data_IF_070694635392
#
_entry.id   IF_070694635392
#
_cell.length_a   1.000
_cell.length_b   1.000
_cell.length_c   1.000
_cell.angle_alpha   90.00
_cell.angle_beta   90.00
_cell.angle_gamma   90.00
#
_symmetry.space_group_name_H-M   'P 1'
#
loop_
_entity.id
_entity.type
_entity.pdbx_description
1 polymer ?
#
# COMPACT_ATOMS: atom_id res chain seq x y z
N UNK A 1 -50.74 25.49 -5.26
CA UNK A 1 -50.57 26.57 -6.24
C UNK A 1 -50.68 27.97 -5.90
N UNK A 2 -49.60 29.02 -6.12
CA UNK A 2 -48.37 29.21 -7.21
C UNK A 2 -47.17 29.60 -6.07
N UNK A 3 -45.92 29.43 -6.71
CA UNK A 3 -45.24 30.74 -7.84
C UNK A 3 -44.10 29.42 -8.11
N UNK A 4 -43.51 29.63 -9.40
CA UNK A 4 -42.28 29.31 -9.80
C UNK A 4 -41.61 30.47 -10.40
N UNK A 5 -40.66 30.95 -9.89
CA UNK A 5 -39.64 32.60 -10.51
C UNK A 5 -38.44 31.65 -11.58
N UNK A 6 -39.21 32.41 -12.84
CA UNK A 6 -38.57 33.06 -13.75
C UNK A 6 -36.96 32.22 -14.16
N UNK A 7 -36.92 32.16 -15.39
CA UNK A 7 -35.62 31.64 -16.33
C UNK A 7 -34.96 32.97 -16.86
N UNK A 8 -33.89 33.43 -16.88
CA UNK A 8 -33.08 34.70 -17.96
C UNK A 8 -32.50 34.32 -18.89
N UNK A 9 -32.50 34.72 -20.10
CA UNK A 9 -31.94 34.55 -21.14
C UNK A 9 -31.26 35.59 -21.35
N UNK A 10 -29.82 35.89 -21.93
CA UNK A 10 -29.28 36.81 -22.12
C UNK A 10 -28.43 36.51 -23.39
N UNK A 11 -28.17 37.51 -24.63
CA UNK A 11 -27.60 37.07 -25.77
C UNK A 11 -25.97 37.21 -25.79
N UNK A 12 -25.58 37.35 -26.93
CA UNK A 12 -24.55 37.92 -27.41
C UNK A 12 -22.71 37.20 -27.30
N UNK A 13 -22.19 37.30 -27.50
CA UNK A 13 -22.25 37.58 -29.81
C UNK A 13 -20.27 37.79 -30.00
N UNK A 14 -19.97 37.08 -31.35
CA UNK A 14 -18.81 37.77 -32.42
C UNK A 14 -17.29 37.29 -32.05
N UNK A 15 -17.18 36.16 -33.10
CA UNK A 15 -16.03 36.60 -34.16
C UNK A 15 -15.03 37.53 -33.83
N UNK A 16 -13.98 36.52 -34.64
CA UNK A 16 -13.16 37.30 -35.54
C UNK A 16 -11.56 36.07 -36.09
N UNK A 17 -11.61 36.39 -37.28
CA UNK A 17 -10.77 35.67 -37.96
C UNK A 17 -9.32 36.15 -38.41
N UNK A 18 -8.45 34.94 -38.73
CA UNK A 18 -7.25 35.59 -40.04
C UNK A 18 -6.27 34.17 -40.06
N UNK A 19 -5.63 34.43 -40.88
CA UNK A 19 -4.71 33.02 -41.57
C UNK A 19 -3.39 33.81 -41.59
N UNK A 20 -2.18 32.89 -41.56
CA UNK A 20 -1.63 32.82 -42.99
C UNK A 20 0.29 32.23 -42.67
N UNK A 21 0.46 31.00 -43.49
CA UNK A 21 2.34 30.66 -43.67
C UNK A 21 2.64 31.64 -43.32
N UNK A 22 4.17 31.03 -43.34
CA UNK A 22 5.10 30.05 -43.98
C UNK A 22 6.53 30.11 -43.46
N UNK A 23 6.66 28.51 -43.95
CA UNK A 23 8.55 28.19 -44.28
C UNK A 23 9.74 28.01 -43.33
N UNK A 24 10.08 26.96 -43.68
CA UNK A 24 11.34 27.20 -43.00
C UNK A 24 12.19 25.75 -42.54
N UNK A 25 13.02 24.87 -43.47
CA UNK A 25 13.76 23.46 -43.38
C UNK A 25 15.12 23.50 -42.12
N UNK A 26 14.23 22.65 -40.80
CA UNK A 26 15.43 21.79 -40.50
C UNK A 26 17.09 22.54 -40.14
N UNK A 27 17.44 22.11 -39.06
CA UNK A 27 17.95 20.06 -38.32
C UNK A 27 18.14 20.43 -36.67
N UNK A 28 17.44 19.18 -36.32
CA UNK A 28 18.81 18.75 -35.24
C UNK A 28 18.37 19.02 -33.36
N UNK A 29 17.98 18.39 -32.92
CA UNK A 29 18.16 18.40 -31.45
C UNK A 29 17.54 17.08 -30.54
N UNK A 30 18.42 16.06 -30.88
CA UNK A 30 18.08 15.21 -29.85
C UNK A 30 17.80 15.74 -28.57
N UNK A 31 16.93 15.48 -27.74
CA UNK A 31 16.88 15.58 -26.82
C UNK A 31 16.06 14.21 -25.65
N UNK A 32 16.95 13.79 -25.10
CA UNK A 32 16.46 12.67 -24.39
C UNK A 32 16.17 13.42 -23.10
N UNK A 33 14.92 12.46 -22.47
CA UNK A 33 14.30 13.20 -21.65
C UNK A 33 14.39 11.75 -20.42
N UNK A 34 15.50 11.48 -20.20
CA UNK A 34 15.49 11.21 -19.00
C UNK A 34 15.80 12.02 -17.93
N UNK A 35 15.72 11.69 -16.54
CA UNK A 35 15.49 12.36 -15.42
C UNK A 35 14.59 13.79 -14.64
N UNK A 36 13.30 12.70 -14.60
CA UNK A 36 12.27 12.66 -13.12
C UNK A 36 12.27 11.92 -11.97
N UNK A 37 13.59 11.09 -12.25
CA UNK A 37 13.21 9.77 -11.28
C UNK A 37 14.42 9.71 -10.16
N UNK A 38 15.06 10.94 -10.70
CA UNK A 38 15.93 10.68 -9.58
C UNK A 38 16.48 11.41 -8.24
N UNK A 39 15.50 12.55 -8.54
CA UNK A 39 15.50 13.48 -7.32
C UNK A 39 14.70 12.85 -6.30
N UNK A 40 13.69 11.74 -6.63
CA UNK A 40 12.74 11.14 -5.61
C UNK A 40 13.91 10.08 -4.63
N UNK A 41 14.81 9.51 -5.16
CA UNK A 41 14.94 8.26 -4.79
C UNK A 41 16.43 8.48 -3.57
N UNK A 42 16.88 9.78 -3.54
CA UNK A 42 17.69 10.68 -2.54
C UNK A 42 17.09 10.62 -1.19
N UNK A 43 15.97 10.64 -0.78
CA UNK A 43 15.58 10.86 0.37
C UNK A 43 15.19 9.49 1.34
N UNK A 44 15.46 8.45 0.89
CA UNK A 44 15.15 7.46 1.67
C UNK A 44 16.35 6.71 1.02
N UNK A 45 17.00 6.33 0.43
CA UNK A 45 18.51 5.57 0.56
C UNK A 45 19.20 5.44 1.40
N UNK A 46 18.86 4.29 2.10
CA UNK A 46 20.15 3.86 3.42
C UNK A 46 19.23 3.91 4.48
N UNK A 47 17.90 3.96 4.14
CA UNK A 47 16.70 3.79 5.62
C UNK A 47 17.07 2.21 5.69
N UNK A 48 16.94 1.46 7.11
CA UNK A 48 16.84 0.26 7.61
C UNK A 48 16.20 0.31 8.76
N UNK A 49 15.19 -0.98 8.81
CA UNK A 49 13.94 -0.57 10.09
C UNK A 49 13.94 -2.07 10.27
N UNK A 50 13.18 -2.43 11.37
CA UNK A 50 12.79 -3.74 11.79
C UNK A 50 11.57 -4.19 11.36
N UNK A 51 11.21 -4.92 10.98
CA UNK A 51 9.67 -5.26 9.96
C UNK A 51 9.46 -6.15 11.48
N UNK A 52 7.98 -6.04 11.63
CA UNK A 52 6.95 -6.89 12.87
C UNK A 52 5.81 -6.78 12.11
N UNK A 53 5.01 -8.35 12.34
CA UNK A 53 3.89 -8.22 12.64
C UNK A 53 2.77 -7.63 13.76
N UNK A 54 2.40 -6.57 13.35
CA UNK A 54 1.38 -5.97 14.32
C UNK A 54 -0.13 -7.20 14.35
N UNK A 55 -0.51 -7.52 15.46
CA UNK A 55 -1.64 -8.22 15.69
C UNK A 55 -2.41 -7.76 16.34
N UNK A 56 -3.94 -7.21 15.63
CA UNK A 56 -5.11 -6.96 16.56
C UNK A 56 -6.16 -7.57 16.84
N UNK A 57 -7.21 -7.18 17.35
CA UNK A 57 -7.95 -7.57 17.69
C UNK A 57 -8.82 -7.82 16.64
N UNK A 58 -10.56 -8.73 16.05
CA UNK A 58 -10.78 -8.65 15.27
C UNK A 58 -11.58 -7.67 14.58
N UNK A 59 -11.38 -6.43 13.62
CA UNK A 59 -12.26 -5.56 13.37
C UNK A 59 -13.66 -6.00 12.80
N UNK A 60 -14.82 -4.87 13.19
CA UNK A 60 -16.12 -4.96 12.95
C UNK A 60 -15.99 -4.92 11.18
N UNK A 61 -16.66 -6.24 10.90
CA UNK A 61 -16.77 -6.46 9.26
C UNK A 61 -15.97 -7.51 8.43
N UNK A 62 -14.95 -7.47 9.34
CA UNK A 62 -13.82 -8.80 8.96
C UNK A 62 -13.81 -10.20 9.92
N UNK A 63 -14.66 -10.34 10.24
CA UNK A 63 -15.10 -11.76 11.32
C UNK A 63 -14.46 -12.01 12.51
N UNK A 64 -14.44 -13.09 12.78
CA UNK A 64 -13.89 -13.17 13.41
C UNK A 64 -12.54 -13.81 14.05
N UNK A 65 -11.66 -12.92 12.73
CA UNK A 65 -10.27 -13.61 12.35
C UNK A 65 -9.39 -12.34 13.08
N UNK A 66 -7.89 -12.84 13.90
CA UNK A 66 -7.26 -11.43 14.56
C UNK A 66 -6.68 -10.66 12.84
N UNK A 67 -6.56 -9.26 13.13
CA UNK A 67 -6.37 -8.59 11.97
C UNK A 67 -4.74 -8.56 12.47
N UNK A 68 -4.20 -8.49 10.69
CA UNK A 68 -2.93 -8.67 10.72
C UNK A 68 -2.92 -7.43 9.61
N UNK A 69 -1.25 -6.70 10.23
CA UNK A 69 -0.13 -5.60 9.43
C UNK A 69 0.89 -5.98 9.67
N UNK A 70 1.48 -5.35 8.41
CA UNK A 70 2.98 -5.09 8.97
C UNK A 70 3.31 -3.61 8.97
N UNK A 71 4.19 -3.56 10.50
CA UNK A 71 4.82 -2.66 10.88
C UNK A 71 6.73 -2.43 10.66
N UNK A 72 6.74 -1.45 10.41
CA UNK A 72 8.49 -1.47 9.82
C UNK A 72 8.74 0.04 10.88
N UNK A 73 9.48 0.03 11.53
CA UNK A 73 9.86 0.98 12.58
C UNK A 73 11.34 1.08 11.86
N UNK A 74 11.04 2.22 11.47
CA UNK A 74 12.79 2.94 11.02
C UNK A 74 12.78 3.68 12.12
N UNK A 75 14.03 3.33 13.04
CA UNK A 75 13.99 4.10 14.78
C UNK A 75 14.90 5.72 14.77
N UNK A 76 15.05 5.92 13.38
CA UNK A 76 15.26 7.41 13.42
C UNK A 76 14.69 8.47 12.23
N UNK A 77 13.38 7.92 11.54
CA UNK A 77 13.11 8.63 10.56
C UNK A 77 11.59 8.73 10.66
N UNK A 78 11.15 7.30 10.54
CA UNK A 78 9.30 7.49 10.46
C UNK A 78 9.11 5.96 10.53
N UNK A 79 7.69 5.55 10.73
CA UNK A 79 6.73 4.32 11.03
C UNK A 79 5.98 4.16 10.00
N UNK A 80 6.04 2.70 9.31
CA UNK A 80 5.08 2.35 8.44
C UNK A 80 4.27 1.03 8.97
N UNK A 81 3.00 1.21 9.18
CA UNK A 81 1.60 0.32 9.21
C UNK A 81 1.09 -0.07 7.66
N UNK A 82 1.19 -1.45 7.24
CA UNK A 82 0.79 -1.59 6.10
C UNK A 82 0.01 -2.43 6.15
N UNK A 83 -1.14 -2.58 5.78
CA UNK A 83 -2.12 -3.42 6.21
C UNK A 83 -3.39 -3.32 4.76
N UNK A 84 -3.93 -3.99 4.79
CA UNK A 84 -5.96 -4.13 4.46
C UNK A 84 -6.58 -3.51 5.26
N UNK A 85 -7.30 -2.96 4.40
CA UNK A 85 -8.78 -2.14 5.46
C UNK A 85 -10.16 -2.46 4.50
N UNK A 86 -11.44 -3.18 5.19
CA UNK A 86 -12.43 -3.40 4.37
C UNK A 86 -12.90 -4.76 5.17
N UNK A 87 -13.40 -5.46 3.84
CA UNK A 87 -14.09 -6.30 4.41
C UNK A 87 -14.12 -7.70 3.00
N UNK A 88 -14.82 -8.66 3.20
CA UNK A 88 -14.30 -9.87 2.26
C UNK A 88 -14.83 -9.30 0.95
N UNK A 89 -14.09 -9.28 0.09
CA UNK A 89 -14.20 -8.51 -1.59
C UNK A 89 -14.48 -7.19 -1.89
N UNK A 90 -14.19 -6.43 -0.91
CA UNK A 90 -13.98 -4.99 -0.89
C UNK A 90 -12.70 -4.60 0.33
N UNK A 91 -11.89 -5.23 -0.33
CA UNK A 91 -10.15 -5.19 0.60
C UNK A 91 -9.49 -3.73 -0.19
N UNK A 92 -9.18 -2.94 0.42
CA UNK A 92 -8.07 -1.98 0.28
C UNK A 92 -7.06 -1.29 0.78
N UNK A 93 -6.00 -1.32 0.33
CA UNK A 93 -4.81 -1.57 0.77
C UNK A 93 -4.71 -0.16 1.78
N UNK A 94 -4.03 -0.43 2.84
CA UNK A 94 -4.05 0.96 3.62
C UNK A 94 -2.46 0.99 4.17
N UNK A 95 -1.83 2.38 3.91
CA UNK A 95 -0.34 2.71 4.50
C UNK A 95 -0.50 3.72 5.51
N UNK A 96 -0.21 3.09 6.75
CA UNK A 96 0.04 4.65 7.88
C UNK A 96 1.28 5.03 7.80
N UNK A 97 1.10 6.14 8.53
CA UNK A 97 2.79 6.78 8.57
C UNK A 97 3.32 7.60 9.66
N UNK A 98 4.07 7.37 10.50
CA UNK A 98 4.29 8.05 11.68
C UNK A 98 3.67 7.66 12.72
N UNK A 99 2.51 6.86 12.88
CA UNK A 99 2.29 5.85 13.92
C UNK A 99 2.29 5.00 14.31
N UNK A 100 2.35 4.07 15.70
CA UNK A 100 2.92 2.69 16.25
C UNK A 100 1.20 2.00 16.11
N UNK A 101 1.34 0.37 15.78
CA UNK A 101 0.25 -0.43 16.21
C UNK A 101 -0.57 0.11 18.12
N UNK A 102 0.78 -0.15 18.94
CA UNK A 102 0.74 0.59 20.47
C UNK A 102 -0.24 1.42 20.49
N UNK A 103 -0.70 2.46 20.06
CA UNK A 103 -1.34 3.29 19.95
C UNK A 103 -2.67 3.34 19.59
N UNK A 104 -2.81 1.96 19.20
CA UNK A 104 -4.63 1.70 18.96
C UNK A 104 -5.33 0.67 20.19
N UNK A 105 -5.96 0.94 20.52
CA UNK A 105 -6.82 0.09 21.82
C UNK A 105 -6.82 -1.49 21.20
N UNK A 106 -6.68 -1.46 19.97
CA UNK A 106 -7.36 -3.16 19.12
C UNK A 106 -5.95 -3.59 19.19
N UNK A 107 -4.67 -2.87 19.53
CA UNK A 107 -3.53 -4.03 19.11
C UNK A 107 -3.41 -4.56 20.44
N UNK A 108 -2.83 -6.16 20.19
CA UNK A 108 -2.55 -6.93 21.17
C UNK A 108 -1.05 -7.08 21.12
N UNK A 109 -0.30 -6.64 20.16
CA UNK A 109 1.15 -7.68 20.02
C UNK A 109 2.12 -7.39 19.13
N UNK A 110 3.17 -7.11 18.95
CA UNK A 110 4.03 -7.08 17.70
C UNK A 110 4.90 -8.43 17.94
N UNK A 111 5.10 -9.13 16.82
CA UNK A 111 5.97 -10.00 16.35
C UNK A 111 7.11 -9.78 15.46
N UNK A 112 8.58 -9.83 16.02
CA UNK A 112 9.36 -9.69 14.86
C UNK A 112 9.41 -10.64 13.87
N UNK A 113 9.77 -9.87 12.61
CA UNK A 113 9.72 -10.90 11.55
C UNK A 113 11.18 -10.23 10.93
N UNK A 114 11.54 -9.08 10.75
CA UNK A 114 13.45 -9.87 9.68
C UNK A 114 13.74 -8.08 10.49
N UNK A 115 14.67 -7.85 10.06
CA UNK A 115 15.11 -6.43 9.67
C UNK A 115 15.58 -6.55 8.20
N UNK A 116 15.12 -5.19 7.87
CA UNK A 116 14.95 -4.67 6.66
C UNK A 116 15.83 -3.45 6.06
N UNK A 117 16.63 -3.89 5.33
CA UNK A 117 17.91 -3.02 5.00
C UNK A 117 17.82 -1.54 3.53
N UNK A 118 16.64 -1.88 2.37
CA UNK A 118 16.33 -1.34 1.54
C UNK A 118 14.44 -1.24 1.75
N UNK A 119 13.58 0.51 2.64
CA UNK A 119 12.73 0.47 3.25
C UNK A 119 12.05 1.04 1.64
N UNK A 120 13.14 1.61 0.92
CA UNK A 120 12.59 1.91 -0.61
C UNK A 120 11.69 0.27 -1.47
N UNK A 121 12.52 -0.31 -1.58
CA UNK A 121 12.34 -1.56 -2.03
C UNK A 121 11.07 -2.23 -1.20
N UNK A 122 11.25 -2.22 0.12
CA UNK A 122 10.13 -3.18 0.58
C UNK A 122 8.71 -1.96 0.46
N UNK A 123 8.69 -0.86 0.48
CA UNK A 123 7.35 0.21 -0.13
C UNK A 123 7.15 -0.51 -1.69
N UNK A 124 8.03 -0.66 -2.30
CA UNK A 124 7.90 -0.82 -3.48
C UNK A 124 6.77 -1.70 -4.12
N UNK A 125 7.61 -3.18 -2.86
CA UNK A 125 6.82 -4.63 -3.08
C UNK A 125 5.63 -4.65 -2.19
N UNK A 126 5.12 -3.71 -1.64
CA UNK A 126 3.96 -3.60 -0.91
C UNK A 126 3.53 -2.91 -2.01
N UNK A 127 3.05 -2.19 -2.74
CA UNK A 127 2.66 -1.48 -3.63
C UNK A 127 2.11 -2.20 -4.70
N UNK A 128 3.02 -2.97 -5.08
CA UNK A 128 3.11 -3.95 -6.28
C UNK A 128 2.77 -5.01 -5.43
N UNK A 129 2.13 -5.98 -4.39
CA UNK A 129 1.84 -6.78 -3.87
C UNK A 129 -0.39 -6.76 -4.50
N UNK A 130 -0.67 -7.49 -4.95
CA UNK A 130 -2.01 -7.50 -5.35
C UNK A 130 -3.13 -7.77 -4.95
N UNK A 131 -4.11 -7.07 -4.59
CA UNK A 131 -5.06 -7.22 -3.94
C UNK A 131 -6.55 -8.68 -3.92
N UNK A 132 -6.48 -9.27 -4.12
CA UNK A 132 -7.22 -10.05 -4.66
C UNK A 132 -8.70 -9.87 -4.09
N UNK A 133 -9.46 -9.56 -4.36
CA UNK A 133 -11.11 -9.19 -4.12
C UNK A 133 -12.09 -10.38 -5.16
N UNK A 134 -11.21 -10.60 -5.70
CA UNK A 134 -11.97 -12.32 -6.50
C UNK A 134 -12.00 -13.73 -5.67
N UNK A 135 -11.24 -13.61 -4.79
CA UNK A 135 -11.31 -14.96 -3.71
C UNK A 135 -11.88 -14.63 -2.56
N UNK A 136 -12.71 -15.17 -2.07
CA UNK A 136 -13.77 -15.07 -0.58
C UNK A 136 -12.51 -15.05 0.38
N UNK A 137 -11.93 -16.11 0.49
CA UNK A 137 -11.14 -16.36 1.41
C UNK A 137 -9.77 -15.36 1.39
N UNK A 138 -9.66 -14.82 0.81
CA UNK A 138 -8.58 -13.58 0.57
C UNK A 138 -8.74 -13.02 2.04
N UNK A 139 -7.82 -12.48 2.83
CA UNK A 139 -8.23 -11.85 3.67
C UNK A 139 -6.81 -11.09 4.96
N UNK A 140 -6.57 -10.39 5.30
CA UNK A 140 -5.38 -9.18 5.89
C UNK A 140 -3.97 -10.32 6.37
N UNK A 141 -4.80 -11.57 6.70
CA UNK A 141 -3.84 -12.62 6.95
C UNK A 141 -2.69 -13.20 5.17
N UNK A 142 -3.71 -13.11 4.57
CA UNK A 142 -3.21 -13.91 3.21
C UNK A 142 -2.59 -12.66 2.60
N UNK A 143 -3.01 -11.06 2.76
CA UNK A 143 -1.68 -10.13 2.25
C UNK A 143 -0.95 -10.01 2.93
N UNK A 144 -0.68 -10.17 4.11
CA UNK A 144 0.51 -10.56 4.89
C UNK A 144 1.76 -11.39 4.60
N UNK A 145 1.06 -12.19 3.85
CA UNK A 145 1.98 -13.68 3.03
C UNK A 145 2.48 -13.55 2.07
N UNK A 146 1.41 -12.19 1.16
CA UNK A 146 1.58 -12.48 -0.44
C UNK A 146 3.09 -11.51 -0.26
N UNK A 147 3.07 -10.47 0.69
CA UNK A 147 4.17 -9.30 0.83
C UNK A 147 5.30 -10.57 0.91
N UNK A 148 5.14 -11.17 1.98
CA UNK A 148 6.43 -11.44 2.88
C UNK A 148 7.09 -12.50 1.63
N UNK A 149 6.51 -13.45 0.59
CA UNK A 149 6.68 -13.94 -0.55
C UNK A 149 7.52 -13.13 -1.65
N UNK A 150 7.16 -12.12 -1.67
CA UNK A 150 7.65 -10.87 -2.44
C UNK A 150 8.96 -10.48 -1.98
N UNK A 151 8.79 -10.00 -0.44
CA UNK A 151 10.16 -9.60 -0.32
C UNK A 151 11.43 -10.91 -0.37
N UNK A 152 10.41 -12.30 0.00
CA UNK A 152 11.50 -12.96 -0.05
C UNK A 152 12.53 -12.90 -1.65
N UNK A 153 11.31 -13.10 -2.64
CA UNK A 153 11.77 -13.40 -3.90
C UNK A 153 12.73 -11.89 -4.62
N UNK A 154 12.60 -11.12 -3.92
CA UNK A 154 13.26 -9.61 -4.28
C UNK A 154 14.53 -9.53 -3.21
N UNK A 155 15.15 -11.16 -2.36
CA UNK A 155 16.19 -10.57 -1.68
C UNK A 155 15.87 -9.95 -0.66
N UNK A 156 14.83 -9.40 -0.32
CA UNK A 156 14.66 -8.45 1.18
C UNK A 156 14.68 -8.95 2.52
N UNK A 157 14.80 -10.37 2.35
CA UNK A 157 14.96 -11.16 3.49
C UNK A 157 15.55 -12.45 2.85
N UNK A 158 16.33 -13.07 3.80
CA UNK A 158 16.54 -14.35 3.34
C UNK A 158 16.15 -15.69 3.59
N UNK A 159 16.21 -16.63 2.49
CA UNK A 159 15.38 -17.82 2.52
C UNK A 159 15.26 -18.73 4.32
N UNK A 160 16.30 -18.52 4.80
CA UNK A 160 15.80 -19.26 6.23
C UNK A 160 15.05 -18.82 7.29
N UNK A 161 15.08 -17.73 7.13
CA UNK A 161 14.49 -16.06 8.20
C UNK A 161 12.84 -16.47 7.23
N UNK A 162 12.72 -16.06 6.10
CA UNK A 162 11.37 -16.24 5.30
C UNK A 162 10.68 -17.81 5.82
N UNK A 163 11.54 -18.78 5.79
CA UNK A 163 10.84 -20.15 5.80
C UNK A 163 10.53 -20.21 7.67
N UNK A 164 11.18 -19.24 8.31
CA UNK A 164 10.62 -19.90 9.80
C UNK A 164 9.78 -18.63 10.36
N UNK A 165 9.64 -17.33 9.35
CA UNK A 165 8.21 -16.27 9.39
C UNK A 165 6.92 -17.42 9.04
N UNK A 166 7.82 -17.81 7.79
CA UNK A 166 6.24 -18.92 7.15
C UNK A 166 5.45 -19.70 7.82
N UNK A 167 6.59 -20.34 8.21
CA UNK A 167 5.89 -21.61 9.34
C UNK A 167 5.53 -21.33 10.48
N UNK A 168 5.94 -20.50 11.22
CA UNK A 168 5.44 -19.86 12.21
C UNK A 168 3.84 -19.09 12.08
N UNK A 169 3.35 -18.07 10.96
CA UNK A 169 2.86 -17.71 10.70
C UNK A 169 1.45 -18.54 10.06
N UNK A 170 1.66 -19.59 9.48
CA UNK A 170 0.99 -20.22 9.05
C UNK A 170 0.77 -21.39 10.09
N UNK A 171 1.16 -21.58 11.15
CA UNK A 171 0.97 -22.25 12.23
C UNK A 171 0.17 -21.39 13.44
N UNK A 172 -0.20 -19.97 13.23
CA UNK A 172 -0.96 -19.33 13.58
C UNK A 172 -2.95 -19.68 13.14
N UNK A 173 -2.51 -19.21 11.97
CA UNK A 173 -3.66 -19.53 11.23
C UNK A 173 -4.72 -20.77 11.15
N UNK A 174 -3.37 -21.74 11.11
CA UNK A 174 -3.86 -23.51 11.76
C UNK A 174 -4.63 -23.58 12.91
N UNK A 175 -4.23 -22.75 13.94
CA UNK A 175 -4.69 -22.60 15.56
C UNK A 175 -5.58 -21.71 15.22
N UNK A 176 -6.16 -20.69 14.55
CA UNK A 176 -7.16 -20.04 14.43
C UNK A 176 -8.70 -20.19 14.21
N UNK A 177 -8.19 -21.21 12.80
CA UNK A 177 -9.16 -22.27 12.35
C UNK A 177 -9.76 -23.52 13.29
N UNK A 178 -8.67 -23.79 14.06
CA UNK A 178 -8.85 -25.01 14.74
C UNK A 178 -10.45 -24.50 16.06
N UNK A 179 -10.27 -22.92 16.29
CA UNK A 179 -10.77 -22.51 17.42
C UNK A 179 -12.50 -22.39 17.40
N UNK A 180 -12.98 -22.81 15.89
CA UNK A 180 -14.50 -22.45 15.26
C UNK A 180 -15.17 -23.99 15.45
N UNK A 181 -14.44 -24.75 15.70
CA UNK A 181 -14.74 -26.31 15.65
C UNK A 181 -15.56 -26.87 17.00
N UNK A 182 -16.09 -25.58 18.20
CA UNK A 182 -16.56 -26.02 18.99
C UNK A 182 -17.90 -25.96 19.26
#
# INVERSE_FOLDING_TARGET
>A
MPTQGKTAKGKSSKQAEKKSQKGGDKPNKETGKTSSNELGKKRFANLSGRLYLAIYNPRPGEGNVLHWALFLDCRSTNTWIVEVAGGPRQWRRSILTGTRPSRTASHRRNEYLADIDDVDSFLSEVHQTTINNSVVLWNCQQYVMDILDRLNNEDLIDDYQYADIRDRLQSQIDRGASSERD
#
